data_IF_960690438248
#
_entry.id   IF_960690438248
#
_cell.length_a   1.000
_cell.length_b   1.000
_cell.length_c   1.000
_cell.angle_alpha   90.00
_cell.angle_beta   90.00
_cell.angle_gamma   90.00
#
_symmetry.space_group_name_H-M   'P 1'
#
loop_
_entity.id
_entity.type
_entity.pdbx_description
1 polymer ?
#
# COMPACT_ATOMS: atom_id res chain seq x y z
N UNK A 1 -1.17 -12.75 -8.87
CA UNK A 1 -0.19 -12.46 -7.68
C UNK A 1 0.16 -13.95 -7.24
N UNK A 2 1.29 -14.13 -6.81
CA UNK A 2 1.79 -14.80 -5.82
C UNK A 2 1.45 -15.99 -4.64
N UNK A 3 1.41 -16.73 -4.60
CA UNK A 3 0.89 -17.01 -2.83
C UNK A 3 2.27 -18.05 -2.75
N UNK A 4 2.99 -17.24 -1.14
CA UNK A 4 4.43 -18.17 -0.31
C UNK A 4 4.23 -18.54 0.68
N UNK A 5 4.03 -19.86 1.21
CA UNK A 5 3.72 -20.31 2.35
C UNK A 5 5.45 -20.58 3.31
N UNK A 6 5.59 -19.78 4.03
CA UNK A 6 6.28 -19.76 4.59
C UNK A 6 6.81 -19.96 6.25
N UNK A 7 6.60 -21.54 7.06
CA UNK A 7 6.13 -21.62 8.19
C UNK A 7 4.56 -21.05 8.67
N UNK A 8 4.85 -20.34 9.34
CA UNK A 8 3.02 -19.92 9.83
C UNK A 8 2.89 -18.40 9.19
N UNK A 9 3.38 -18.20 8.07
CA UNK A 9 3.41 -16.97 7.68
C UNK A 9 2.79 -17.34 6.01
N UNK A 10 1.68 -16.48 5.90
CA UNK A 10 0.72 -16.59 4.19
C UNK A 10 1.57 -14.97 3.33
N UNK A 11 2.43 -15.34 2.79
CA UNK A 11 2.86 -13.91 2.27
C UNK A 11 2.34 -13.89 0.94
N UNK A 12 1.61 -12.53 0.19
CA UNK A 12 1.11 -13.18 -0.82
C UNK A 12 1.41 -11.59 -1.70
N UNK A 13 1.67 -11.59 -3.10
CA UNK A 13 1.73 -10.77 -3.52
C UNK A 13 2.32 -10.94 -5.41
N UNK A 14 2.97 -9.75 -5.86
CA UNK A 14 4.18 -9.35 -7.07
C UNK A 14 4.96 -8.12 -7.26
N UNK A 15 6.09 -8.58 -7.47
CA UNK A 15 7.10 -7.97 -7.42
C UNK A 15 7.47 -7.79 -8.96
N UNK A 16 7.28 -6.59 -9.57
CA UNK A 16 7.86 -6.69 -11.08
C UNK A 16 8.42 -5.55 -11.52
N UNK A 17 9.83 -5.30 -11.56
CA UNK A 17 10.53 -4.31 -11.67
C UNK A 17 10.22 -3.08 -12.37
N UNK A 18 9.98 -2.06 -12.16
CA UNK A 18 9.46 -0.65 -12.85
C UNK A 18 7.66 -0.82 -13.45
N UNK A 19 7.39 -1.97 -12.61
CA UNK A 19 5.84 -1.80 -12.86
C UNK A 19 5.20 -1.75 -11.42
N UNK A 20 5.40 -2.73 -10.28
CA UNK A 20 4.24 -2.75 -9.59
C UNK A 20 5.20 -4.10 -7.96
N UNK A 21 6.01 -3.00 -7.09
CA UNK A 21 5.80 -3.98 -6.24
C UNK A 21 5.02 -4.12 -4.98
N UNK A 22 4.08 -5.01 -4.37
CA UNK A 22 3.40 -5.56 -3.30
C UNK A 22 3.34 -6.43 -2.41
N UNK A 23 3.31 -6.52 -1.28
CA UNK A 23 3.44 -8.04 -0.58
C UNK A 23 3.04 -7.80 0.84
N UNK A 24 1.84 -8.62 0.79
CA UNK A 24 1.11 -8.87 1.69
C UNK A 24 1.21 -9.78 2.96
N UNK A 25 1.73 -9.85 4.01
CA UNK A 25 1.47 -10.77 5.13
C UNK A 25 0.84 -10.89 5.85
N UNK A 26 -0.67 -11.83 6.05
CA UNK A 26 -1.71 -11.65 6.29
C UNK A 26 -2.09 -11.83 7.86
N UNK A 27 -0.77 -12.89 8.15
CA UNK A 27 -0.95 -12.92 10.35
C UNK A 27 -0.23 -11.63 11.19
N UNK A 28 0.43 -10.86 10.20
CA UNK A 28 0.94 -9.75 10.32
C UNK A 28 0.14 -8.24 10.09
N UNK A 29 -0.57 -8.43 9.80
CA UNK A 29 -1.99 -7.68 9.79
C UNK A 29 -1.29 -6.26 8.53
N UNK A 30 0.18 -6.65 8.18
CA UNK A 30 1.20 -5.63 7.04
C UNK A 30 0.95 -5.72 5.48
N UNK A 31 1.61 -4.83 4.53
CA UNK A 31 1.69 -4.56 3.28
C UNK A 31 3.59 -4.37 3.83
N UNK A 32 4.34 -4.78 2.86
CA UNK A 32 5.32 -4.29 2.27
C UNK A 32 5.15 -3.57 0.83
N UNK A 33 5.91 -2.47 0.68
CA UNK A 33 5.36 -1.62 -0.57
C UNK A 33 3.56 -2.07 -1.16
N UNK A 34 3.19 -0.74 -2.15
CA UNK A 34 1.92 -0.95 -2.35
C UNK A 34 2.08 -0.15 -3.75
N UNK A 35 3.01 -0.77 -4.31
CA UNK A 35 2.78 0.08 -5.98
C UNK A 35 1.60 -0.28 -7.11
N UNK A 36 0.84 -1.10 -6.93
CA UNK A 36 -0.57 -1.23 -7.17
C UNK A 36 -1.01 -1.95 -5.86
N UNK A 37 -2.56 -1.16 -5.87
CA UNK A 37 -3.00 -1.86 -4.54
C UNK A 37 -4.73 -2.94 -5.30
N UNK A 38 -4.14 -4.39 -4.72
CA UNK A 38 -5.41 -5.26 -4.96
C UNK A 38 -6.55 -5.01 -4.16
N UNK A 39 -7.61 -4.90 -4.90
CA UNK A 39 -9.02 -4.46 -3.57
C UNK A 39 -8.85 -5.62 -2.67
N UNK A 40 -8.62 -6.83 -2.90
CA UNK A 40 -8.48 -7.92 -1.34
C UNK A 40 -6.92 -7.52 -0.33
N UNK A 41 -6.74 -6.17 -0.62
CA UNK A 41 -5.36 -5.71 0.64
C UNK A 41 -6.14 -4.37 1.57
N UNK A 42 -7.14 -3.84 0.99
CA UNK A 42 -7.92 -2.92 1.45
C UNK A 42 -7.87 -3.21 2.81
N UNK A 43 -8.36 -4.38 3.36
CA UNK A 43 -8.36 -5.23 4.76
C UNK A 43 -7.38 -4.68 5.50
N UNK A 44 -6.07 -4.70 4.99
CA UNK A 44 -4.52 -4.76 5.84
C UNK A 44 -4.55 -3.28 6.34
N UNK A 45 -3.87 -3.56 7.74
CA UNK A 45 -4.29 -1.93 8.44
C UNK A 45 -2.49 -1.01 8.65
N UNK A 46 -2.08 -2.28 8.36
CA UNK A 46 -0.36 -1.38 8.18
C UNK A 46 0.02 -1.36 7.11
N UNK A 47 1.02 -0.42 6.29
CA UNK A 47 1.69 -0.66 5.17
C UNK A 47 3.01 0.13 4.84
N UNK A 48 3.91 -0.81 4.67
CA UNK A 48 5.29 0.04 4.77
C UNK A 48 6.12 0.07 3.44
N UNK A 49 6.38 1.47 3.11
CA UNK A 49 6.71 1.76 1.86
C UNK A 49 8.22 1.69 2.19
N UNK A 50 9.21 0.77 1.63
CA UNK A 50 10.02 0.98 1.62
C UNK A 50 11.04 2.40 0.99
N UNK A 51 10.27 2.88 0.02
CA UNK A 51 11.09 3.67 -0.65
C UNK A 51 10.29 4.73 -1.61
N UNK A 52 10.66 5.65 -2.46
CA UNK A 52 9.63 6.58 -2.95
C UNK A 52 10.01 6.02 -4.48
N UNK A 53 10.41 4.92 -5.03
CA UNK A 53 9.80 4.76 -6.78
C UNK A 53 8.49 4.52 -7.03
N UNK A 54 7.80 4.70 -7.86
CA UNK A 54 6.71 4.90 -8.25
C UNK A 54 5.67 3.34 -8.22
N UNK A 55 6.90 2.38 -8.64
CA UNK A 55 6.05 0.98 -8.26
C UNK A 55 6.35 0.59 -6.91
N UNK A 56 6.71 1.36 -6.17
CA UNK A 56 6.65 0.97 -4.58
C UNK A 56 5.67 2.05 -3.52
N UNK A 57 4.84 2.73 -4.00
CA UNK A 57 4.06 3.69 -3.30
C UNK A 57 2.60 3.66 -4.32
N UNK A 58 2.40 4.11 -5.47
CA UNK A 58 1.32 4.49 -6.13
C UNK A 58 0.12 4.01 -6.04
N UNK A 59 0.36 2.67 -5.58
CA UNK A 59 -1.43 2.34 -5.27
C UNK A 59 -2.07 2.84 -3.97
N UNK A 60 -1.40 3.66 -3.03
CA UNK A 60 -1.86 4.21 -1.80
C UNK A 60 -3.11 5.02 -1.88
N UNK A 61 -3.37 6.45 -3.00
CA UNK A 61 -4.66 6.60 -3.52
C UNK A 61 -5.67 5.81 -3.31
N UNK A 62 -5.83 4.44 -3.91
CA UNK A 62 -6.97 3.25 -4.11
C UNK A 62 -6.61 2.64 -2.50
N UNK A 63 -5.55 2.79 -1.95
CA UNK A 63 -5.85 1.95 -0.95
C UNK A 63 -6.68 3.02 -0.03
N UNK A 64 -6.10 4.01 0.42
CA UNK A 64 -6.57 5.43 1.19
C UNK A 64 -8.56 5.71 0.02
N UNK A 65 -8.63 5.75 -0.92
CA UNK A 65 -10.19 5.55 -1.11
C UNK A 65 -10.86 4.84 -1.21
N UNK A 66 -10.40 4.00 -1.06
CA UNK A 66 -11.48 2.17 -1.01
C UNK A 66 -11.69 2.52 0.53
N UNK A 67 -10.64 2.42 1.30
CA UNK A 67 -10.66 2.58 2.86
C UNK A 67 -12.14 3.34 3.63
N UNK A 68 -11.85 4.78 3.05
CA UNK A 68 -13.10 5.96 2.98
C UNK A 68 -14.13 5.59 2.65
N UNK A 69 -14.35 5.01 1.29
CA UNK A 69 -15.52 4.47 0.63
C UNK A 69 -16.24 2.90 1.28
N UNK A 70 -15.86 2.35 2.22
CA UNK A 70 -15.83 1.40 2.44
C UNK A 70 -16.09 1.46 4.42
N UNK A 71 -16.01 3.07 4.77
CA UNK A 71 -16.55 3.17 5.91
C UNK A 71 -15.31 2.34 6.82
N UNK A 72 -14.05 2.67 6.78
CA UNK A 72 -13.46 1.50 7.59
C UNK A 72 -12.41 2.87 8.25
N UNK A 73 -11.74 2.25 9.33
CA UNK A 73 -10.91 3.40 9.96
C UNK A 73 -9.77 3.33 9.12
N UNK A 74 -8.98 4.55 9.09
CA UNK A 74 -7.73 4.88 8.25
C UNK A 74 -6.45 3.81 8.66
N UNK A 75 -6.03 3.52 7.56
CA UNK A 75 -4.64 2.63 7.74
C UNK A 75 -3.89 3.00 8.38
N UNK A 76 -2.48 2.58 8.71
CA UNK A 76 -1.53 3.11 9.14
C UNK A 76 -0.09 3.12 8.13
N UNK A 77 -0.20 4.16 7.43
CA UNK A 77 1.13 4.34 6.57
C UNK A 77 2.35 4.82 6.74
N UNK A 78 3.26 3.65 6.83
CA UNK A 78 4.88 4.29 7.09
C UNK A 78 5.57 4.16 5.90
N UNK A 79 6.59 5.35 5.97
CA UNK A 79 7.34 5.56 4.75
C UNK A 79 8.24 6.14 5.64
N UNK A 80 8.87 6.38 4.67
CA UNK A 80 11.07 7.45 5.14
C UNK A 80 10.54 8.46 5.36
N UNK A 81 11.21 9.03 6.18
CA UNK A 81 11.32 10.39 6.60
C UNK A 81 11.53 11.28 5.76
N UNK A 82 12.57 10.69 4.57
CA UNK A 82 13.07 12.25 3.49
C UNK A 82 12.44 12.40 2.15
N UNK A 83 10.99 11.69 2.15
CA UNK A 83 10.10 11.98 1.46
C UNK A 83 8.53 11.94 1.69
N UNK A 84 8.07 11.99 2.96
CA UNK A 84 7.04 12.34 3.18
C UNK A 84 6.28 13.32 3.13
N UNK A 85 6.89 14.43 3.35
CA UNK A 85 5.82 15.80 3.02
C UNK A 85 5.50 15.41 1.12
N UNK A 86 6.59 15.48 0.65
CA UNK A 86 6.22 15.61 -1.15
C UNK A 86 5.28 14.17 -1.62
N UNK A 87 5.59 13.11 -0.47
CA UNK A 87 4.23 12.28 -0.81
C UNK A 87 3.09 12.77 -0.28
N UNK A 88 2.64 13.63 1.13
CA UNK A 88 1.53 13.69 1.47
C UNK A 88 1.10 15.11 0.43
N UNK A 89 1.90 15.63 -0.18
CA UNK A 89 1.12 16.91 -1.01
C UNK A 89 0.75 16.31 -2.17
N UNK A 90 1.09 15.21 -2.80
CA UNK A 90 1.15 14.18 -3.65
C UNK A 90 -0.65 13.72 -3.64
N UNK A 91 -0.84 13.29 -2.22
CA UNK A 91 -2.02 12.29 -1.97
C UNK A 91 -3.29 13.52 -1.90
N UNK A 92 -2.89 14.58 -1.16
CA UNK A 92 -3.62 15.52 -1.43
C UNK A 92 -4.16 16.41 -1.94
N UNK A 93 -3.29 16.82 -3.08
CA UNK A 93 -3.90 16.81 -4.67
C UNK A 93 -4.46 15.91 -5.51
N UNK A 94 -4.40 14.80 -5.43
CA UNK A 94 -5.13 13.60 -5.77
C UNK A 94 -6.49 13.89 -5.37
N UNK A 95 -6.78 13.72 -3.53
CA UNK A 95 -7.89 14.22 -2.77
C UNK A 95 -8.23 14.86 -3.33
N UNK A 96 -8.20 15.93 -4.06
CA UNK A 96 -8.66 17.38 -4.57
C UNK A 96 -9.23 16.84 -5.93
N UNK A 97 -8.78 16.05 -6.72
CA UNK A 97 -9.97 15.31 -7.67
C UNK A 97 -9.90 15.02 -8.11
N UNK A 98 -10.53 13.90 -6.82
CA UNK A 98 -10.94 12.47 -6.41
C UNK A 98 -12.58 13.24 -5.49
N UNK A 99 -12.06 14.24 -5.73
CA UNK A 99 -14.14 14.86 -4.82
C UNK A 99 -15.53 14.75 -5.74
#
# INVERSE_FOLDING_TARGET
>A
MILLNCGNLTIEGESIGGLATYLRIKELDLIFDLGRCPISFIGTNHVFITHFHLDHYFGLPIYVSQRWLSNMPPGKIFVPEGGIEQLQNILDSIAKLDS
#
